data_IF_390608660689
#
_entry.id   IF_390608660689
#
_cell.length_a   1.000
_cell.length_b   1.000
_cell.length_c   1.000
_cell.angle_alpha   90.00
_cell.angle_beta   90.00
_cell.angle_gamma   90.00
#
_symmetry.space_group_name_H-M   'P 1'
#
loop_
_entity.id
_entity.type
_entity.pdbx_description
1 polymer ?
#
# COMPACT_ATOMS: atom_id res chain seq x y z
N UNK A 1 -19.28 16.77 6.13
CA UNK A 1 -18.41 15.82 6.65
C UNK A 1 -17.18 15.83 7.68
N UNK A 2 -17.38 15.44 8.93
CA UNK A 2 -16.72 15.73 9.83
C UNK A 2 -15.30 14.65 9.74
N UNK A 3 -14.32 15.09 9.85
CA UNK A 3 -13.30 14.11 9.89
C UNK A 3 -13.25 13.09 11.51
N UNK A 4 -13.58 11.59 11.26
CA UNK A 4 -12.98 11.07 12.56
C UNK A 4 -11.87 10.69 12.69
N UNK A 5 -11.48 11.29 14.24
CA UNK A 5 -9.98 11.12 14.55
C UNK A 5 -10.10 9.41 15.32
N UNK A 6 -9.40 8.66 14.90
CA UNK A 6 -9.19 7.35 15.98
C UNK A 6 -8.64 7.66 16.89
N UNK A 7 -9.10 7.04 17.79
CA UNK A 7 -8.50 7.00 19.06
C UNK A 7 -7.48 5.62 19.66
N UNK A 8 -6.70 5.51 20.64
CA UNK A 8 -5.39 4.42 20.45
C UNK A 8 -6.49 3.66 21.19
N UNK A 9 -7.82 3.82 21.68
CA UNK A 9 -8.49 2.54 23.16
C UNK A 9 -9.87 2.51 22.06
N UNK A 10 -9.88 2.88 20.86
CA UNK A 10 -10.69 2.18 20.11
C UNK A 10 -11.57 1.01 20.33
N UNK A 11 -12.46 0.56 20.61
CA UNK A 11 -12.92 -0.71 21.09
C UNK A 11 -13.71 -1.39 19.76
N UNK A 12 -13.70 -0.43 18.25
CA UNK A 12 -13.55 -1.77 17.12
C UNK A 12 -12.26 -2.24 16.66
N UNK A 13 -11.17 -1.57 17.33
CA UNK A 13 -9.95 -2.27 16.65
C UNK A 13 -9.93 -3.65 16.91
N UNK A 14 -10.12 -4.60 17.35
CA UNK A 14 -9.92 -6.02 17.77
C UNK A 14 -10.84 -6.69 16.81
N UNK A 15 -12.08 -6.22 16.36
CA UNK A 15 -12.58 -6.66 15.32
C UNK A 15 -12.45 -6.35 14.17
N UNK A 16 -12.00 -5.14 13.88
CA UNK A 16 -11.29 -4.85 12.28
C UNK A 16 -10.31 -5.95 12.35
N UNK A 17 -9.28 -6.33 12.95
CA UNK A 17 -7.99 -6.74 13.20
C UNK A 17 -8.35 -8.23 12.61
N UNK A 18 -9.48 -8.77 13.43
CA UNK A 18 -9.97 -10.18 13.35
C UNK A 18 -9.90 -10.33 11.55
N UNK A 19 -10.98 -9.28 10.96
CA UNK A 19 -11.41 -9.11 9.69
C UNK A 19 -10.31 -9.16 8.67
N UNK A 20 -9.40 -8.53 9.28
CA UNK A 20 -7.66 -8.08 8.16
C UNK A 20 -6.89 -9.46 8.47
N UNK A 21 -7.06 -10.12 9.51
CA UNK A 21 -6.46 -11.04 9.41
C UNK A 21 -7.67 -12.44 8.52
N UNK A 22 -8.73 -12.75 8.52
CA UNK A 22 -9.57 -13.53 8.14
C UNK A 22 -9.64 -13.33 6.40
N UNK A 23 -8.78 -12.10 5.63
CA UNK A 23 -8.68 -11.62 4.91
C UNK A 23 -7.00 -12.35 4.07
N UNK A 24 -6.17 -12.07 5.21
CA UNK A 24 -5.09 -12.94 4.24
C UNK A 24 -4.98 -14.39 4.63
N UNK A 25 -6.28 -15.12 4.97
CA UNK A 25 -6.07 -16.55 4.72
C UNK A 25 -7.07 -16.59 3.35
N UNK A 26 -7.83 -15.55 3.42
CA UNK A 26 -8.31 -15.69 2.12
C UNK A 26 -8.04 -15.53 0.44
N UNK A 27 -7.96 -16.77 -0.21
CA UNK A 27 -7.38 -16.63 -1.96
C UNK A 27 -8.75 -15.85 -2.68
N UNK A 28 -9.62 -16.39 -1.88
CA UNK A 28 -10.57 -15.49 -2.79
C UNK A 28 -10.62 -14.09 -3.21
N UNK A 29 -10.72 -13.74 -2.20
CA UNK A 29 -10.56 -12.08 -1.75
C UNK A 29 -9.57 -11.32 -2.85
N UNK A 30 -8.27 -12.04 -2.89
CA UNK A 30 -7.09 -11.55 -3.50
C UNK A 30 -7.06 -12.06 -5.24
N UNK A 31 -7.77 -13.00 -5.64
CA UNK A 31 -8.30 -13.87 -6.87
C UNK A 31 -9.28 -13.12 -7.74
N UNK A 32 -10.24 -12.12 -6.81
CA UNK A 32 -10.85 -11.45 -7.34
C UNK A 32 -10.79 -9.92 -7.58
N UNK A 33 -9.76 -9.22 -6.68
CA UNK A 33 -8.86 -8.10 -7.23
C UNK A 33 -8.44 -7.89 -8.72
N UNK A 34 -8.67 -6.59 -9.13
CA UNK A 34 -8.14 -6.35 -10.35
C UNK A 34 -7.39 -4.67 -10.49
N UNK A 35 -6.20 -5.13 -11.17
CA UNK A 35 -5.57 -3.98 -11.61
C UNK A 35 -6.18 -2.89 -12.39
N UNK A 36 -6.42 -1.73 -12.29
CA UNK A 36 -6.86 -0.99 -13.47
C UNK A 36 -5.53 -0.40 -13.20
N UNK A 37 -4.90 -0.09 -14.82
CA UNK A 37 -3.90 0.56 -15.55
C UNK A 37 -4.84 1.25 -16.38
N UNK A 38 -4.30 3.02 -16.13
CA UNK A 38 -4.95 4.41 -16.81
C UNK A 38 -5.77 3.95 -18.22
N UNK A 39 -4.64 2.94 -18.92
CA UNK A 39 -5.26 3.13 -20.26
C UNK A 39 -5.44 1.64 -20.49
N UNK A 40 -5.48 0.67 -19.90
CA UNK A 40 -5.62 -1.34 -20.21
C UNK A 40 -6.84 -1.70 -19.65
N UNK A 41 -6.93 -3.17 -20.03
CA UNK A 41 -7.94 -3.68 -19.42
C UNK A 41 -7.98 -4.02 -17.89
N UNK A 42 -9.02 -4.23 -17.38
CA UNK A 42 -9.10 -4.59 -15.88
C UNK A 42 -8.63 -6.07 -15.53
N UNK A 43 -7.42 -6.11 -15.32
CA UNK A 43 -6.85 -7.29 -15.37
C UNK A 43 -6.68 -7.95 -14.00
N UNK A 44 -6.98 -9.66 -13.64
CA UNK A 44 -6.87 -10.21 -12.20
C UNK A 44 -4.90 -9.96 -12.03
N UNK A 45 -5.40 -9.30 -10.80
CA UNK A 45 -4.01 -9.63 -10.18
C UNK A 45 -2.95 -10.86 -10.43
N UNK A 46 -1.67 -10.42 -10.28
CA UNK A 46 -0.79 -11.78 -10.28
C UNK A 46 -0.19 -12.48 -9.11
N UNK A 47 0.27 -13.54 -9.08
CA UNK A 47 0.91 -14.17 -7.49
C UNK A 47 1.41 -13.06 -6.70
N UNK A 48 2.60 -12.44 -7.71
CA UNK A 48 3.43 -11.70 -6.53
C UNK A 48 2.77 -10.18 -6.30
N UNK A 49 1.81 -9.92 -6.73
CA UNK A 49 0.64 -8.62 -6.95
C UNK A 49 0.33 -9.12 -5.58
N UNK A 50 -0.12 -10.33 -5.41
CA UNK A 50 -1.07 -10.75 -4.16
C UNK A 50 0.06 -10.95 -3.01
N UNK A 51 1.03 -11.69 -2.88
CA UNK A 51 2.07 -11.42 -2.33
C UNK A 51 2.20 -10.43 -1.88
N UNK A 52 2.61 -9.44 -2.61
CA UNK A 52 2.52 -8.38 -2.00
C UNK A 52 1.69 -7.63 -1.20
N UNK A 53 0.79 -7.48 -1.55
CA UNK A 53 -0.95 -6.86 -0.97
C UNK A 53 -1.18 -8.02 0.45
N UNK A 54 -0.82 -8.98 0.42
CA UNK A 54 -0.65 -9.77 1.56
C UNK A 54 0.15 -8.99 2.89
N UNK A 55 1.57 -9.20 2.02
CA UNK A 55 2.52 -8.31 3.17
C UNK A 55 2.32 -6.88 3.30
N UNK A 56 1.60 -6.29 2.65
CA UNK A 56 1.19 -5.17 3.11
C UNK A 56 0.39 -4.67 4.04
N UNK A 57 -0.70 -5.59 4.26
CA UNK A 57 -1.89 -6.05 5.06
C UNK A 57 -1.34 -6.35 6.42
N UNK A 58 -0.40 -6.89 6.18
CA UNK A 58 0.10 -8.02 7.32
C UNK A 58 1.01 -6.18 8.43
N UNK A 59 1.72 -5.66 7.74
CA UNK A 59 2.61 -4.43 7.96
C UNK A 59 1.57 -3.46 8.73
N UNK A 60 0.48 -3.24 8.20
CA UNK A 60 -0.70 -2.28 8.62
C UNK A 60 -1.24 -2.98 9.79
N UNK A 61 -1.46 -4.16 9.78
CA UNK A 61 -2.13 -4.71 10.86
C UNK A 61 -0.67 -4.71 12.05
N UNK A 62 0.69 -4.72 11.48
CA UNK A 62 1.53 -4.34 13.18
C UNK A 62 1.52 -3.06 13.45
N UNK A 63 1.47 -1.94 12.62
CA UNK A 63 1.61 -0.49 12.92
C UNK A 63 0.31 0.08 13.75
N UNK A 64 -0.91 -0.51 13.06
CA UNK A 64 -2.28 -0.30 13.88
C UNK A 64 -2.27 -0.95 15.29
N UNK A 65 -1.91 -2.64 15.58
CA UNK A 65 -1.42 -3.26 16.55
C UNK A 65 -1.00 -2.33 17.32
N UNK A 66 0.62 -1.65 17.28
CA UNK A 66 1.02 -1.09 18.05
C UNK A 66 0.15 0.32 18.43
N UNK A 67 -0.37 1.19 17.42
CA UNK A 67 -1.00 2.07 17.95
C UNK A 67 -2.30 2.06 19.06
N UNK A 68 -3.51 0.94 18.77
CA UNK A 68 -4.06 0.58 19.29
C UNK A 68 -3.91 -0.23 20.81
N UNK A 69 -2.59 -0.76 20.80
CA UNK A 69 -2.21 -1.04 22.22
C UNK A 69 -2.00 -0.02 23.30
N UNK A 70 -1.53 1.22 22.90
CA UNK A 70 -1.17 2.43 23.76
C UNK A 70 0.03 2.52 24.20
N UNK A 71 0.77 1.59 22.91
CA UNK A 71 2.38 1.74 22.92
C UNK A 71 2.95 2.62 22.33
N UNK A 72 2.36 3.40 21.56
CA UNK A 72 2.72 4.51 20.62
C UNK A 72 3.26 5.76 21.74
N UNK A 73 4.41 5.44 22.09
CA UNK A 73 5.29 6.87 22.71
C UNK A 73 6.12 6.33 21.85
N UNK A 74 6.82 6.06 20.62
CA UNK A 74 7.87 5.78 20.09
C UNK A 74 7.35 7.39 19.03
N UNK A 75 7.76 7.69 18.66
CA UNK A 75 7.56 8.45 17.23
C UNK A 75 8.31 7.33 16.26
N UNK A 76 7.61 7.59 15.32
CA UNK A 76 8.47 6.45 14.20
C UNK A 76 9.66 6.76 13.99
N UNK A 77 10.61 5.70 15.03
CA UNK A 77 12.27 5.42 14.89
C UNK A 77 12.09 4.69 13.11
N UNK A 78 12.74 5.48 12.43
CA UNK A 78 13.08 5.07 11.22
C UNK A 78 13.53 3.69 11.74
N UNK A 79 12.93 2.81 10.81
CA UNK A 79 13.60 1.25 10.19
C UNK A 79 14.79 1.41 9.48
N UNK A 80 15.99 1.72 9.60
CA UNK A 80 17.21 1.61 9.26
C UNK A 80 17.14 2.32 8.29
N UNK A 81 18.31 3.07 8.58
CA UNK A 81 19.12 4.35 7.35
C UNK A 81 20.11 3.35 6.76
N UNK A 82 19.13 3.09 5.54
CA UNK A 82 19.71 2.76 4.37
C UNK A 82 18.78 2.81 3.07
N UNK A 83 18.71 4.12 2.41
CA UNK A 83 17.46 4.46 1.46
C UNK A 83 16.15 5.14 2.43
N UNK A 84 16.50 6.22 2.93
CA UNK A 84 15.27 7.03 3.57
C UNK A 84 14.15 7.23 2.83
N UNK A 85 13.29 6.48 2.52
CA UNK A 85 11.46 6.54 2.16
C UNK A 85 10.28 6.55 3.14
N UNK A 86 10.16 7.52 3.30
CA UNK A 86 9.04 7.76 4.38
C UNK A 86 8.10 6.97 4.23
N UNK A 87 7.21 6.36 5.07
CA UNK A 87 5.55 5.64 4.87
C UNK A 87 5.14 6.38 4.16
N UNK A 88 5.22 7.72 3.95
CA UNK A 88 4.30 8.65 3.09
C UNK A 88 4.88 8.45 1.52
N UNK A 89 6.39 8.21 1.27
CA UNK A 89 6.83 7.88 0.01
C UNK A 89 6.16 6.43 -0.26
N UNK A 90 5.69 5.57 -0.18
CA UNK A 90 5.28 4.03 0.12
C UNK A 90 4.15 4.02 -0.93
N UNK A 91 3.09 5.69 -0.65
CA UNK A 91 1.72 5.77 -1.16
C UNK A 91 2.33 7.05 -2.65
N UNK A 92 2.86 6.52 -3.63
CA UNK A 92 2.91 7.79 -4.73
C UNK A 92 2.76 6.42 -5.84
N UNK A 93 2.21 7.20 -6.70
CA UNK A 93 1.59 6.11 -7.97
C UNK A 93 3.07 5.90 -9.17
N UNK A 94 3.00 4.72 -9.36
CA UNK A 94 4.28 4.66 -10.29
C UNK A 94 5.11 5.66 -10.87
N UNK A 95 6.25 5.47 -11.28
CA UNK A 95 7.19 6.45 -11.65
C UNK A 95 6.14 6.81 -13.02
N UNK A 96 6.32 8.39 -13.40
CA UNK A 96 5.57 8.40 -15.01
C UNK A 96 7.20 8.18 -16.02
N UNK A 97 7.63 7.33 -17.06
CA UNK A 97 8.30 7.14 -17.73
C UNK A 97 7.94 8.78 -18.32
N UNK A 98 8.95 9.82 -18.32
CA UNK A 98 9.31 10.63 -19.72
C UNK A 98 9.98 10.03 -20.58
N UNK A 99 8.92 9.71 -21.42
CA UNK A 99 9.21 9.10 -22.46
C UNK A 99 9.96 10.91 -22.82
N UNK A 100 11.63 10.87 -23.05
CA UNK A 100 12.20 11.54 -24.48
C UNK A 100 11.91 11.27 -25.60
N UNK A 101 11.02 11.98 -25.91
CA UNK A 101 10.16 12.02 -27.28
C UNK A 101 11.55 12.64 -28.10
N UNK A 102 12.48 12.05 -28.76
CA UNK A 102 13.74 12.02 -29.41
C UNK A 102 12.66 12.19 -30.91
N UNK A 103 12.53 13.48 -31.44
CA UNK A 103 12.00 13.98 -32.12
C UNK A 103 13.01 15.13 -32.90
N UNK A 104 13.28 14.05 -34.30
CA UNK A 104 14.08 14.98 -35.23
C UNK A 104 15.22 13.74 -36.27
N UNK A 105 14.12 13.18 -36.65
CA UNK A 105 15.43 12.71 -38.20
C UNK A 105 14.36 14.06 -38.64
N UNK A 106 15.61 14.62 -39.56
CA UNK A 106 15.07 15.59 -40.97
C UNK A 106 16.44 15.18 -41.87
N UNK A 107 16.55 14.55 -42.71
CA UNK A 107 17.58 14.13 -43.88
C UNK A 107 17.05 15.31 -45.24
N UNK A 108 18.33 14.96 -46.33
CA UNK A 108 18.08 15.54 -47.08
C UNK A 108 19.02 17.11 -47.42
N UNK A 109 20.12 17.50 -48.00
CA UNK A 109 20.83 16.80 -49.36
C UNK A 109 21.75 16.94 -49.30
#
# INVERSE_FOLDING_TARGET
MRLVQLRPWDPAWPACRDRLQDMLESDQFFSSQRRSDHDAEILPLTENEIELERRNIRVAIGVLDAYFSGRSEQPPETFGTESGARLCDLVFPAPRRTDTVERGSVIEQ
#
